data_IF_415251463465
#
_entry.id   IF_415251463465
#
_cell.length_a   1.000
_cell.length_b   1.000
_cell.length_c   1.000
_cell.angle_alpha   90.00
_cell.angle_beta   90.00
_cell.angle_gamma   90.00
#
_symmetry.space_group_name_H-M   'P 1'
#
loop_
_entity.id
_entity.type
_entity.pdbx_description
1 polymer ?
#
# COMPACT_ATOMS: atom_id res chain seq x y z
N UNK A 1 13.40 -10.57 16.77
CA UNK A 1 12.10 -10.71 16.62
C UNK A 1 11.84 -9.26 15.99
N UNK A 2 11.05 -9.94 14.90
CA UNK A 2 10.28 -9.11 13.79
C UNK A 2 9.11 -8.13 14.57
N UNK A 3 8.83 -6.57 14.26
CA UNK A 3 8.18 -5.62 14.78
C UNK A 3 7.07 -5.49 13.46
N UNK A 4 6.11 -5.73 13.40
CA UNK A 4 5.09 -4.98 12.64
C UNK A 4 4.92 -3.32 13.12
N UNK A 5 4.79 -2.38 11.64
CA UNK A 5 4.30 -0.98 12.39
C UNK A 5 2.72 -1.38 11.97
N UNK A 6 2.82 0.32 12.70
CA UNK A 6 1.10 0.28 12.58
C UNK A 6 0.98 1.00 11.02
N UNK A 7 -0.09 1.05 10.36
CA UNK A 7 -0.28 1.29 9.12
C UNK A 7 -2.21 1.57 9.18
N UNK A 8 -2.39 2.66 8.20
CA UNK A 8 -4.34 2.83 7.72
C UNK A 8 -4.05 2.50 6.62
N UNK A 9 -5.57 1.78 6.77
CA UNK A 9 -5.73 1.05 4.93
C UNK A 9 -7.35 2.00 4.38
N UNK A 10 -7.15 3.22 3.75
CA UNK A 10 -7.83 4.21 3.05
C UNK A 10 -8.17 3.75 1.69
N UNK A 11 -9.92 3.76 1.70
CA UNK A 11 -10.85 3.49 0.54
C UNK A 11 -11.38 4.74 -0.04
N UNK A 12 -11.73 4.59 -1.37
CA UNK A 12 -12.47 5.32 -2.10
C UNK A 12 -13.92 5.21 -1.48
N UNK A 13 -14.41 6.43 -0.77
CA UNK A 13 -15.61 6.70 -0.32
C UNK A 13 -16.77 7.53 -0.93
N UNK A 14 -16.50 8.31 -2.05
CA UNK A 14 -17.04 9.25 -2.50
C UNK A 14 -16.60 9.76 -3.88
N UNK A 15 -17.22 9.62 -4.85
CA UNK A 15 -16.51 10.39 -5.83
C UNK A 15 -17.21 11.42 -6.59
N UNK A 16 -16.84 12.04 -7.10
CA UNK A 16 -17.67 13.60 -7.90
C UNK A 16 -16.87 14.35 -8.70
N UNK A 17 -17.67 15.91 -8.53
CA UNK A 17 -16.83 16.54 -9.15
C UNK A 17 -16.69 17.70 -8.70
N UNK A 18 -15.62 18.22 -8.90
CA UNK A 18 -15.38 19.88 -7.83
C UNK A 18 -16.40 21.24 -8.84
N UNK A 19 -16.49 22.28 -8.79
CA UNK A 19 -17.12 23.34 -9.29
C UNK A 19 -16.37 23.47 -10.84
N UNK A 20 -15.37 23.10 -11.08
CA UNK A 20 -14.75 23.25 -12.19
C UNK A 20 -15.12 21.66 -12.95
N UNK A 21 -15.76 20.94 -12.60
CA UNK A 21 -16.10 19.54 -13.29
C UNK A 21 -14.70 18.73 -13.59
N UNK A 22 -13.96 18.83 -12.58
CA UNK A 22 -12.50 18.15 -12.44
C UNK A 22 -13.21 16.81 -11.26
N UNK A 23 -12.75 15.95 -11.30
CA UNK A 23 -13.36 14.46 -10.47
C UNK A 23 -12.24 14.82 -9.81
N UNK A 24 -13.01 14.33 -8.42
CA UNK A 24 -12.31 14.42 -7.13
C UNK A 24 -12.89 13.08 -6.69
N UNK A 25 -12.13 12.65 -5.41
CA UNK A 25 -12.31 11.47 -4.45
C UNK A 25 -12.13 11.80 -3.17
N UNK A 26 -12.92 11.49 -2.69
CA UNK A 26 -12.87 11.26 -0.39
C UNK A 26 -12.34 10.32 -0.66
N UNK A 27 -11.39 9.82 0.20
CA UNK A 27 -10.64 8.68 0.93
C UNK A 27 -11.27 8.78 2.37
N UNK A 28 -11.49 7.38 2.75
CA UNK A 28 -11.98 7.64 4.10
C UNK A 28 -11.26 6.30 4.81
N UNK A 29 -11.44 6.22 5.93
CA UNK A 29 -10.29 4.82 6.90
C UNK A 29 -11.21 3.97 7.00
N UNK A 30 -11.01 2.42 6.32
CA UNK A 30 -11.49 1.68 6.03
C UNK A 30 -10.87 0.59 6.75
N UNK A 31 -9.20 0.28 6.93
CA UNK A 31 -9.08 -0.66 8.25
C UNK A 31 -7.72 -0.17 8.98
N UNK A 32 -7.25 -0.16 9.86
CA UNK A 32 -5.93 -0.35 10.72
C UNK A 32 -5.51 -1.12 11.17
N UNK A 33 -3.83 -2.07 10.78
CA UNK A 33 -3.64 -2.55 10.94
C UNK A 33 -1.93 -2.59 11.79
N UNK A 34 -1.96 -3.13 12.86
CA UNK A 34 -0.98 -3.18 13.41
C UNK A 34 0.25 -4.11 13.47
N UNK A 35 0.20 -4.48 12.89
CA UNK A 35 1.40 -5.87 12.48
C UNK A 35 2.06 -5.81 10.97
N UNK A 36 2.48 -4.63 10.47
CA UNK A 36 2.79 -4.78 9.21
C UNK A 36 3.98 -4.53 8.78
N UNK A 37 4.72 -5.05 8.39
CA UNK A 37 6.12 -4.82 7.84
C UNK A 37 6.24 -4.06 6.89
N UNK A 38 6.93 -2.90 6.78
CA UNK A 38 7.55 -1.87 5.83
C UNK A 38 8.65 -1.71 5.50
N UNK A 39 9.14 -2.13 4.30
CA UNK A 39 10.48 -1.99 3.74
C UNK A 39 10.77 -1.11 2.10
N UNK A 40 11.72 -0.31 1.87
CA UNK A 40 12.19 0.04 0.68
C UNK A 40 12.09 -1.21 -0.06
N UNK A 41 11.19 -0.72 -1.12
CA UNK A 41 11.30 -1.38 -2.55
C UNK A 41 13.19 -1.86 -2.21
N UNK A 42 12.87 -3.15 -3.13
CA UNK A 42 14.17 -4.10 -3.50
C UNK A 42 14.51 -2.94 -4.83
N UNK A 43 16.06 -3.22 -4.75
CA UNK A 43 16.85 -2.36 -5.70
C UNK A 43 16.47 -2.98 -7.06
N UNK A 44 16.31 -4.71 -7.37
CA UNK A 44 15.64 -4.96 -8.20
C UNK A 44 14.28 -4.33 -9.02
N UNK A 45 13.41 -4.48 -7.82
CA UNK A 45 12.03 -3.68 -8.65
C UNK A 45 12.44 -2.32 -8.70
N UNK A 46 13.49 -1.44 -8.18
CA UNK A 46 13.61 -0.13 -8.57
C UNK A 46 14.88 -0.10 -10.04
N UNK A 47 15.43 -1.34 -10.27
CA UNK A 47 15.99 -0.97 -11.76
C UNK A 47 15.44 -1.47 -12.67
N UNK A 48 14.09 -1.88 -12.85
CA UNK A 48 12.99 -2.22 -13.99
C UNK A 48 12.27 -1.03 -14.34
N UNK A 49 12.43 -0.09 -13.20
CA UNK A 49 11.49 1.19 -13.54
C UNK A 49 12.27 2.56 -13.99
N UNK A 50 11.85 2.90 -15.54
CA UNK A 50 12.42 4.08 -15.37
C UNK A 50 11.95 5.16 -14.90
N UNK A 51 12.70 6.49 -14.42
CA UNK A 51 12.35 7.02 -13.31
C UNK A 51 12.41 8.80 -14.07
N UNK A 52 11.68 9.60 -14.90
CA UNK A 52 12.31 10.10 -15.82
C UNK A 52 13.09 11.32 -14.68
N UNK A 53 12.13 11.49 -13.51
CA UNK A 53 12.44 12.50 -12.57
C UNK A 53 13.59 11.72 -11.23
N UNK A 54 13.94 10.38 -11.39
CA UNK A 54 14.71 9.80 -10.43
C UNK A 54 13.58 10.00 -9.00
N UNK A 55 12.67 10.35 -8.54
CA UNK A 55 12.06 10.81 -7.30
C UNK A 55 10.82 10.02 -6.56
N UNK A 56 10.67 8.71 -7.61
CA UNK A 56 9.61 7.92 -7.41
C UNK A 56 10.10 7.47 -6.35
N UNK A 57 9.63 7.18 -4.77
CA UNK A 57 10.19 6.39 -3.99
C UNK A 57 8.44 4.87 -3.58
N UNK A 58 8.92 3.80 -3.82
CA UNK A 58 8.20 2.92 -3.44
C UNK A 58 8.42 2.17 -2.09
N UNK A 59 7.34 1.58 -1.48
CA UNK A 59 7.96 0.60 -0.08
C UNK A 59 6.87 -0.45 -0.82
N UNK A 60 7.42 -1.81 0.19
CA UNK A 60 6.70 -2.99 0.54
C UNK A 60 6.02 -3.45 1.73
N UNK A 61 5.23 -3.17 1.43
CA UNK A 61 4.06 -3.34 3.01
C UNK A 61 3.71 -5.12 3.18
N UNK A 62 4.25 -5.62 3.57
CA UNK A 62 4.05 -7.27 4.17
C UNK A 62 3.17 -7.30 5.25
N UNK A 63 1.45 -8.07 4.44
CA UNK A 63 0.32 -7.80 5.56
C UNK A 63 0.35 -8.94 6.06
N UNK A 64 -0.15 -8.82 7.27
CA UNK A 64 -0.32 -9.79 8.34
C UNK A 64 -2.09 -11.26 7.42
N UNK A 65 -1.91 -12.35 7.53
CA UNK A 65 -3.00 -13.70 7.26
C UNK A 65 -4.43 -12.93 7.97
N UNK A 66 -4.21 -12.19 8.53
CA UNK A 66 -5.63 -12.16 8.82
C UNK A 66 -6.19 -11.05 8.62
N UNK A 67 -5.47 -10.05 7.78
CA UNK A 67 -6.05 -9.38 6.30
C UNK A 67 -6.62 -9.86 5.57
N UNK A 68 -7.74 -10.00 4.98
CA UNK A 68 -8.28 -10.96 3.87
C UNK A 68 -8.93 -9.82 2.56
N UNK A 69 -9.32 -8.61 3.28
CA UNK A 69 -9.95 -7.64 1.86
C UNK A 69 -8.75 -7.19 1.12
N UNK A 70 -9.51 -7.07 -0.23
CA UNK A 70 -8.97 -6.33 -1.22
C UNK A 70 -7.99 -5.20 -0.71
N UNK A 71 -7.03 -4.98 -1.37
CA UNK A 71 -5.96 -3.74 -1.51
C UNK A 71 -6.33 -2.85 -2.93
N UNK A 72 -6.32 -3.63 -3.56
CA UNK A 72 -6.64 -2.76 -4.99
C UNK A 72 -7.35 -1.41 -5.03
N UNK A 73 -6.75 -0.54 -5.30
CA UNK A 73 -7.34 0.95 -5.59
C UNK A 73 -7.30 1.72 -4.07
N UNK A 74 -6.55 0.81 -3.35
CA UNK A 74 -6.54 1.67 -1.67
C UNK A 74 -5.15 2.69 -1.67
N UNK A 75 -5.29 3.39 -0.41
CA UNK A 75 -4.12 4.15 0.23
C UNK A 75 -3.93 3.70 1.10
N UNK A 76 -2.04 3.14 1.40
CA UNK A 76 -1.57 3.12 2.64
C UNK A 76 -1.38 4.20 3.34
N UNK A 77 -1.35 4.68 4.52
CA UNK A 77 -0.79 5.91 5.46
C UNK A 77 -0.13 4.97 6.77
N UNK A 78 1.20 5.90 6.13
CA UNK A 78 2.13 5.26 6.91
C UNK A 78 3.34 6.51 7.60
N UNK A 79 3.75 6.44 8.95
CA UNK A 79 4.13 7.33 9.38
C UNK A 79 4.02 8.73 8.99
N UNK A 80 3.25 9.09 8.53
CA UNK A 80 2.85 10.53 7.88
C UNK A 80 2.98 10.74 6.47
N UNK A 81 3.41 9.26 5.98
CA UNK A 81 3.24 9.17 4.34
C UNK A 81 1.94 8.68 3.51
N UNK A 82 1.79 9.25 2.79
CA UNK A 82 0.88 8.00 2.15
C UNK A 82 1.27 7.79 0.60
N UNK A 83 1.47 6.48 0.42
CA UNK A 83 1.42 5.47 -0.49
C UNK A 83 0.40 5.07 -1.17
N UNK A 84 -0.03 4.97 -2.69
CA UNK A 84 -1.40 3.90 -3.64
C UNK A 84 -0.52 2.38 -3.86
N UNK A 85 -1.26 1.94 -3.51
CA UNK A 85 -1.25 0.83 -3.76
C UNK A 85 -0.98 0.83 -5.33
N UNK A 86 -0.02 -0.14 -5.82
CA UNK A 86 0.06 -0.82 -7.11
C UNK A 86 -0.71 -1.95 -7.23
N UNK A 87 -1.41 -2.12 -8.58
CA UNK A 87 -2.16 -3.23 -8.90
C UNK A 87 -3.27 -4.10 -8.28
N UNK A 88 -3.15 -5.58 -8.02
CA UNK A 88 -4.40 -6.62 -6.55
C UNK A 88 -3.28 -7.27 -6.36
N UNK A 89 -2.52 -6.89 -4.82
CA UNK A 89 -1.77 -7.83 -4.80
C UNK A 89 -2.34 -9.36 -4.00
N UNK A 90 -2.48 -10.33 -4.46
CA UNK A 90 -2.85 -11.87 -3.88
C UNK A 90 -2.32 -12.24 -2.87
N UNK A 91 -2.71 -12.87 -1.69
CA UNK A 91 -1.90 -13.76 -1.07
C UNK A 91 -1.31 -14.48 -1.37
N UNK A 92 -0.18 -14.91 -0.91
CA UNK A 92 0.23 -16.50 -1.05
C UNK A 92 -0.07 -17.57 -0.25
N UNK A 93 0.19 -18.69 -0.81
CA UNK A 93 -0.52 -20.09 -0.71
C UNK A 93 0.26 -20.05 1.04
N UNK A 94 -0.90 -20.77 1.95
CA UNK A 94 -0.45 -20.65 2.98
C UNK A 94 0.86 -21.19 3.56
N UNK A 95 1.38 -22.97 2.84
CA UNK A 95 2.00 -23.47 2.34
C UNK A 95 3.31 -23.59 2.41
N UNK A 96 3.45 -21.97 1.50
CA UNK A 96 4.63 -21.22 1.02
C UNK A 96 4.75 -19.98 1.89
N UNK A 97 4.26 -19.91 2.87
CA UNK A 97 4.37 -18.27 3.76
C UNK A 97 4.58 -19.24 5.04
N UNK A 98 5.50 -19.19 5.75
CA UNK A 98 5.59 -19.91 7.36
C UNK A 98 5.43 -18.83 8.17
N UNK A 99 5.65 -17.68 7.81
CA UNK A 99 5.27 -16.63 8.73
C UNK A 99 3.93 -15.91 8.63
N UNK A 100 3.99 -14.45 9.86
CA UNK A 100 2.28 -14.44 9.60
C UNK A 100 1.99 -13.35 8.69
N UNK A 101 2.69 -13.21 7.72
CA UNK A 101 2.45 -12.28 6.48
C UNK A 101 2.88 -13.34 5.14
N UNK A 102 1.29 -12.89 4.54
CA UNK A 102 1.34 -13.58 3.55
C UNK A 102 1.07 -12.75 2.01
N UNK A 103 1.37 -11.52 2.46
CA UNK A 103 0.59 -10.83 1.07
C UNK A 103 1.86 -9.51 0.59
N UNK A 104 2.57 -9.71 -0.02
CA UNK A 104 3.36 -8.42 -0.24
C UNK A 104 2.42 -7.16 -1.19
N UNK A 105 2.48 -5.69 -0.44
CA UNK A 105 1.78 -5.08 -1.55
C UNK A 105 3.07 -3.81 -2.04
N UNK A 106 2.89 -4.07 -3.25
CA UNK A 106 4.42 -2.59 -3.47
C UNK A 106 3.07 -1.13 -3.34
N UNK A 107 3.69 -0.40 -2.84
CA UNK A 107 3.01 1.01 -3.18
C UNK A 107 4.14 2.28 -3.71
N UNK A 108 3.53 3.25 -4.04
CA UNK A 108 4.19 4.21 -4.18
C UNK A 108 3.87 5.31 -3.72
N UNK A 109 4.60 5.92 -3.16
CA UNK A 109 4.43 7.29 -2.14
C UNK A 109 3.86 8.75 -3.35
N UNK A 110 2.98 9.17 -2.96
CA UNK A 110 2.61 9.95 -3.45
C UNK A 110 2.46 11.47 -2.50
N UNK A 111 2.30 11.30 -1.00
CA UNK A 111 2.33 12.62 -0.45
C UNK A 111 2.69 12.20 0.79
N UNK A 112 3.50 13.28 1.40
CA UNK A 112 4.01 12.78 2.78
C UNK A 112 4.49 14.21 3.74
#
# INVERSE_FOLDING_TARGET
MLKGSRIEIHSPIETGMDAFNIPTTKWGLEAVLGDVLAAPASTQDVEGTIRPNGDEITMDFYIPKTYTASLRGRQIHHQGDIYEVIGDPQPYPEENTPTRWNRVVHARKIEG
#
